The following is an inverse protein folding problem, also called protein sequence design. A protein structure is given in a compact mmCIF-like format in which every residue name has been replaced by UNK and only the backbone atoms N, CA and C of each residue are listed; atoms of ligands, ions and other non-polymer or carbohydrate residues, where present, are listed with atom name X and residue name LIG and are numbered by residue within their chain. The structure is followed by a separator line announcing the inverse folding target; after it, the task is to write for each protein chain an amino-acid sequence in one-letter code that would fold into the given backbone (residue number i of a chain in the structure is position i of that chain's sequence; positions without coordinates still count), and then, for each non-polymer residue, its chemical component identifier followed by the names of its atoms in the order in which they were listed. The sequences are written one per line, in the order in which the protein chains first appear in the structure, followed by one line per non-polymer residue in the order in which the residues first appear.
data_IF_265006138008
#
_entry.id   IF_265006138008
#
_cell.length_a   1.000
_cell.length_b   1.000
_cell.length_c   1.000
_cell.angle_alpha   90.00
_cell.angle_beta   90.00
_cell.angle_gamma   90.00
#
_symmetry.space_group_name_H-M   'P 1'
#
loop_
_entity.id
_entity.type
_entity.pdbx_description
1 polymer ?
#
# COMPACT_ATOMS: atom_id res chain seq x y z
N UNK A 1 3.16 7.52 3.13
CA UNK A 1 3.09 6.41 1.81
C UNK A 1 2.74 7.28 0.53
N UNK A 2 1.53 8.07 0.77
CA UNK A 2 1.25 9.19 -0.78
C UNK A 2 2.46 9.97 -0.61
N UNK A 3 3.19 10.35 -0.19
CA UNK A 3 4.16 11.50 -0.07
C UNK A 3 5.74 10.70 -0.64
N UNK A 4 5.59 9.32 -1.31
CA UNK A 4 6.60 8.37 -1.67
C UNK A 4 6.31 8.54 -3.46
N UNK A 5 4.95 8.66 -3.79
CA UNK A 5 5.02 8.59 -5.13
C UNK A 5 5.18 9.70 -5.87
N UNK A 6 5.29 11.26 -5.16
CA UNK A 6 5.93 12.08 -5.63
C UNK A 6 7.84 12.44 -5.82
N UNK A 7 8.17 11.52 -4.82
CA UNK A 7 10.00 11.69 -5.12
C UNK A 7 10.47 11.62 -5.91
N UNK A 8 11.38 12.41 -6.24
CA UNK A 8 12.57 11.88 -7.52
C UNK A 8 13.82 10.78 -7.00
N UNK A 9 12.64 9.78 -7.54
CA UNK A 9 13.33 8.19 -7.79
C UNK A 9 12.69 7.21 -8.29
N UNK A 10 13.25 6.50 -9.01
CA UNK A 10 12.88 5.29 -9.75
C UNK A 10 11.49 4.87 -9.25
N UNK A 11 10.42 4.46 -9.81
CA UNK A 11 9.42 3.78 -9.87
C UNK A 11 9.50 2.16 -8.69
N UNK A 12 10.88 1.73 -8.86
CA UNK A 12 11.37 0.54 -8.12
C UNK A 12 11.70 0.96 -6.61
N UNK A 13 12.30 1.92 -6.84
CA UNK A 13 12.63 2.52 -5.51
C UNK A 13 11.66 2.87 -4.54
N UNK A 14 10.74 3.59 -5.13
CA UNK A 14 9.51 4.36 -4.49
C UNK A 14 8.39 2.82 -4.51
N UNK A 15 8.55 2.09 -4.95
CA UNK A 15 7.97 0.84 -4.59
C UNK A 15 8.40 0.10 -3.42
N UNK A 16 9.44 0.02 -3.60
CA UNK A 16 10.49 -0.46 -2.36
C UNK A 16 10.34 0.35 -1.03
N UNK A 17 10.41 1.51 -1.48
CA UNK A 17 10.23 2.26 -0.04
C UNK A 17 8.67 2.52 0.59
N UNK A 18 7.72 2.51 0.01
CA UNK A 18 6.21 2.21 -0.05
C UNK A 18 6.57 0.91 0.72
N UNK A 19 6.57 0.33 0.70
CA UNK A 19 6.17 -1.32 1.18
C UNK A 19 7.06 -1.12 2.41
N UNK A 20 8.35 -0.75 2.24
CA UNK A 20 9.52 -1.12 3.40
C UNK A 20 8.63 -0.02 4.76
N UNK A 21 8.59 1.09 4.30
CA UNK A 21 7.39 2.01 5.28
C UNK A 21 6.01 1.57 6.01
N UNK A 22 5.50 0.99 4.99
CA UNK A 22 4.25 0.09 5.32
C UNK A 22 4.55 -1.25 6.23
N UNK A 23 5.54 -1.92 6.21
CA UNK A 23 5.54 -3.25 7.00
C UNK A 23 6.29 -2.46 7.90
N UNK A 24 7.41 -1.49 7.90
CA UNK A 24 8.12 -1.18 9.49
C UNK A 24 6.66 -0.53 10.59
N UNK A 25 5.67 0.12 9.83
CA UNK A 25 4.81 0.85 10.66
C UNK A 25 3.71 -0.59 11.00
N UNK A 26 3.51 -1.65 10.38
CA UNK A 26 2.45 -2.79 10.73
C UNK A 26 3.07 -3.64 11.88
N UNK A 27 4.96 -3.84 11.81
CA UNK A 27 5.72 -4.16 13.02
C UNK A 27 5.60 -3.20 14.13
N UNK A 28 5.58 -1.81 14.12
CA UNK A 28 5.86 -0.92 15.57
C UNK A 28 4.69 -1.71 16.09
N UNK A 29 2.85 -1.58 15.21
CA UNK A 29 2.02 -1.74 16.02
C UNK A 29 1.49 -2.64 15.53
N UNK A 30 1.27 -3.76 15.99
CA UNK A 30 1.04 -5.53 16.04
C UNK A 30 -0.36 -5.79 16.23
N UNK A 31 -1.09 -5.14 17.30
CA UNK A 31 -2.42 -4.67 17.76
C UNK A 31 -3.30 -4.29 16.70
N UNK A 32 -2.52 -3.15 16.19
CA UNK A 32 -3.48 -2.52 14.78
C UNK A 32 -3.31 -3.17 13.76
N UNK A 33 -2.30 -3.33 13.39
CA UNK A 33 -1.90 -4.51 12.56
C UNK A 33 -2.62 -5.98 11.88
N UNK A 34 -3.25 -6.67 13.18
CA UNK A 34 -4.20 -7.50 13.38
C UNK A 34 -4.95 -6.93 13.06
N UNK A 35 -5.89 -5.51 14.13
CA UNK A 35 -7.05 -5.37 14.03
C UNK A 35 -7.70 -4.96 12.65
N UNK A 36 -6.72 -4.10 11.70
CA UNK A 36 -6.58 -3.71 10.56
C UNK A 36 -6.97 -5.02 9.27
N UNK A 37 -6.61 -5.61 9.35
CA UNK A 37 -6.07 -7.27 8.65
C UNK A 37 -7.04 -8.38 9.09
N UNK A 38 -7.27 -9.13 10.30
CA UNK A 38 -8.12 -10.01 10.56
C UNK A 38 -8.64 -10.02 11.94
N UNK A 39 -8.58 -9.09 12.52
CA UNK A 39 -9.74 -9.20 13.67
C UNK A 39 -11.07 -9.27 13.60
N UNK A 40 -12.15 -10.37 14.27
CA UNK A 40 -13.43 -10.97 14.08
C UNK A 40 -14.11 -9.09 14.56
N UNK A 41 -14.97 -8.87 13.86
CA UNK A 41 -15.68 -7.53 13.72
C UNK A 41 -16.96 -7.26 13.44
N UNK A 42 -17.87 -6.84 13.13
CA UNK A 42 -19.66 -6.52 13.06
C UNK A 42 -18.94 -5.83 11.50
N UNK A 43 -19.79 -5.87 10.36
CA UNK A 43 -20.06 -5.45 9.33
C UNK A 43 -19.39 -4.52 8.96
N UNK A 44 -20.35 -3.53 9.73
CA UNK A 44 -19.90 -1.92 9.65
C UNK A 44 -18.32 -1.49 9.75
N UNK A 45 -17.47 -2.06 10.62
CA UNK A 45 -16.18 -1.98 10.70
C UNK A 45 -15.71 -3.05 9.82
N UNK A 46 -15.69 -3.86 9.43
CA UNK A 46 -15.13 -4.22 8.16
C UNK A 46 -15.17 -3.62 6.80
N UNK A 47 -16.23 -2.99 6.62
CA UNK A 47 -16.59 -2.22 5.79
C UNK A 47 -15.49 -1.03 5.50
N UNK A 48 -15.44 -0.57 7.19
CA UNK A 48 -14.08 0.63 7.04
C UNK A 48 -13.18 0.12 7.24
N UNK A 49 -12.89 -1.27 7.76
CA UNK A 49 -11.43 -1.94 7.26
C UNK A 49 -11.74 -1.61 5.49
N UNK A 50 -12.24 -2.31 4.99
CA UNK A 50 -12.26 -2.18 3.30
C UNK A 50 -11.80 -0.95 2.83
N UNK A 51 -12.36 -0.20 2.79
CA UNK A 51 -12.66 1.32 2.52
C UNK A 51 -10.57 1.77 3.14
N UNK A 52 -10.76 1.66 4.18
CA UNK A 52 -9.06 2.00 4.70
C UNK A 52 -8.15 0.90 3.91
N UNK A 53 -8.18 -0.27 3.50
CA UNK A 53 -7.49 -1.14 3.06
C UNK A 53 -7.09 -0.50 1.10
N UNK A 54 -8.26 -0.14 0.52
CA UNK A 54 -8.50 0.54 -0.91
C UNK A 54 -7.61 1.98 -0.84
N UNK A 55 -7.44 2.33 0.01
CA UNK A 55 -6.33 3.67 -0.03
C UNK A 55 -5.23 3.50 0.20
N UNK A 56 -4.35 2.51 0.90
CA UNK A 56 -3.18 1.96 0.68
C UNK A 56 -3.13 1.20 -0.65
N UNK A 57 -3.92 0.29 -0.63
CA UNK A 57 -3.73 -0.59 -2.25
C UNK A 57 -4.20 0.63 -3.31
N UNK A 58 -4.64 1.84 -3.46
CA UNK A 58 -4.12 2.90 -4.61
C UNK A 58 -3.00 3.55 -4.61
N UNK A 59 -2.23 3.61 -3.76
CA UNK A 59 -0.59 4.21 -3.47
C UNK A 59 0.11 3.21 -4.00
N UNK A 60 -0.12 2.03 -3.69
CA UNK A 60 0.46 0.82 -4.59
C UNK A 60 0.31 0.77 -6.05
N UNK A 61 -0.98 0.62 -6.46
CA UNK A 61 -1.72 0.39 -7.93
C UNK A 61 -1.13 2.02 -8.54
N UNK A 62 -0.44 3.04 -7.86
CA UNK A 62 0.02 3.96 -8.90
C UNK A 62 1.23 3.76 -9.05
N UNK A 63 2.29 3.76 -8.18
CA UNK A 63 3.67 3.43 -8.29
C UNK A 63 3.50 2.29 -9.71
N UNK A 64 2.76 0.97 -8.95
CA UNK A 64 3.01 -0.04 -10.58
C UNK A 64 2.46 0.67 -11.52
N UNK A 65 1.65 1.06 -11.85
CA UNK A 65 1.07 1.85 -13.39
C UNK A 65 2.11 2.82 -13.65
N UNK A 66 2.77 3.70 -12.51
CA UNK A 66 4.21 4.44 -13.22
C UNK A 66 5.24 3.52 -13.96
N UNK A 67 5.67 2.76 -13.13
CA UNK A 67 6.62 1.95 -13.42
C UNK A 67 6.39 0.87 -14.55
N UNK A 68 5.05 0.37 -14.47
CA UNK A 68 4.78 0.18 -15.60
C UNK A 68 5.05 0.92 -17.29
N UNK A 69 4.56 2.13 -17.23
CA UNK A 69 4.43 3.48 -18.42
C UNK A 69 6.15 3.63 -18.69
N UNK A 70 6.64 3.77 -17.16
CA UNK A 70 8.34 3.96 -17.74
C UNK A 70 9.36 2.85 -18.21
N UNK A 71 8.47 1.58 -18.70
CA UNK A 71 9.41 0.50 -18.80
C UNK A 71 9.98 -0.03 -17.50
N UNK A 72 10.14 -0.12 -16.32
CA UNK A 72 10.42 -0.40 -15.36
C UNK A 72 10.34 -1.85 -14.68
N UNK A 73 8.89 -1.70 -14.53
CA UNK A 73 8.41 -3.06 -14.51
C UNK A 73 7.54 -4.10 -16.09
N UNK A 74 7.58 -5.05 -15.53
CA UNK A 74 6.72 -5.58 -16.74
C UNK A 74 4.98 -5.33 -16.84
N UNK A 75 4.56 -5.55 -17.67
CA UNK A 75 2.97 -5.47 -17.88
C UNK A 75 2.06 -5.96 -16.49
N UNK A 76 1.29 -5.47 -15.93
CA UNK A 76 0.76 -5.70 -14.92
C UNK A 76 -0.91 -5.75 -15.25
N UNK A 77 -1.69 -6.86 -14.43
CA UNK A 77 -3.18 -6.77 -14.35
C UNK A 77 -3.40 -6.24 -13.23
N UNK A 78 -3.72 -4.56 -13.65
CA UNK A 78 -3.85 -3.52 -12.48
C UNK A 78 -5.68 -2.78 -12.59
#
# INVERSE_FOLDING_TARGET
LRAITTTQASAAERLRNAIATFVRRALAGPALAYAFIAEPVESEVDAERIRGRRLFGEVFRQLLAEGVAAGEFPPQSL
#
